data_IF_620149062425
#
_entry.id   IF_620149062425
#
_cell.length_a   1.000
_cell.length_b   1.000
_cell.length_c   1.000
_cell.angle_alpha   90.00
_cell.angle_beta   90.00
_cell.angle_gamma   90.00
#
_symmetry.space_group_name_H-M   'P 1'
#
loop_
_entity.id
_entity.type
_entity.pdbx_description
1 polymer ?
#
# COMPACT_ATOMS: atom_id res chain seq x y z
N UNK A 1 -9.21 25.30 23.20
CA UNK A 1 -8.95 24.61 21.84
C UNK A 1 -9.73 23.51 21.80
N UNK A 2 -10.12 23.18 20.74
CA UNK A 2 -10.93 21.63 20.37
C UNK A 2 -10.12 21.21 20.16
N UNK A 3 -9.81 20.24 20.62
CA UNK A 3 -9.34 19.25 20.78
C UNK A 3 -9.44 18.26 19.09
N UNK A 4 -8.79 18.39 18.09
CA UNK A 4 -9.44 18.15 17.17
C UNK A 4 -9.10 16.57 16.87
N UNK A 5 -10.48 15.46 17.04
CA UNK A 5 -10.12 14.35 16.87
C UNK A 5 -9.16 13.43 16.33
N UNK A 6 -8.45 12.68 16.47
CA UNK A 6 -7.71 11.60 15.55
C UNK A 6 -8.42 11.32 14.51
N UNK A 7 -8.15 10.80 13.40
CA UNK A 7 -8.41 9.92 12.73
C UNK A 7 -7.87 8.09 12.66
N UNK A 8 -8.54 7.27 12.79
CA UNK A 8 -7.90 6.03 12.11
C UNK A 8 -7.83 5.74 10.77
N UNK A 9 -6.79 5.17 10.43
CA UNK A 9 -6.02 5.20 9.04
C UNK A 9 -5.49 3.59 8.82
N UNK A 10 -5.83 3.52 7.57
CA UNK A 10 -5.49 2.09 6.81
C UNK A 10 -4.46 2.92 5.39
N UNK A 11 -3.32 2.70 5.73
CA UNK A 11 -2.42 2.55 4.87
C UNK A 11 -1.96 2.01 4.12
N UNK A 12 -2.10 1.64 2.92
CA UNK A 12 -2.32 0.48 1.71
C UNK A 12 -0.76 0.46 0.69
N UNK A 13 -0.20 -0.63 0.35
CA UNK A 13 0.81 -0.45 -0.84
C UNK A 13 -0.39 -0.95 -2.05
N UNK A 14 -0.15 -0.62 -2.94
CA UNK A 14 -0.61 -0.76 -4.39
C UNK A 14 -0.17 -1.96 -4.96
N UNK A 15 0.68 -2.64 -5.76
CA UNK A 15 1.38 -3.48 -6.68
C UNK A 15 1.53 -4.84 -5.14
N UNK A 16 0.38 -5.97 -5.21
CA UNK A 16 0.63 -6.87 -4.88
C UNK A 16 -0.22 -6.94 -3.49
N UNK A 17 -0.80 -5.75 -2.95
CA UNK A 17 -2.19 -5.26 -2.14
C UNK A 17 -3.72 -5.31 -2.97
N UNK A 18 -3.39 -4.39 -3.55
CA UNK A 18 -4.82 -3.85 -4.45
C UNK A 18 -4.93 -4.46 -5.73
N UNK A 19 -3.70 -4.56 -6.40
CA UNK A 19 -3.59 -5.26 -7.66
C UNK A 19 -2.51 -6.17 -7.94
N UNK A 20 -2.54 -6.83 -8.80
CA UNK A 20 -1.58 -8.02 -8.95
C UNK A 20 -0.32 -7.18 -8.89
N UNK A 21 0.41 -7.83 -8.78
CA UNK A 21 2.09 -7.45 -8.75
C UNK A 21 2.48 -7.87 -10.43
N UNK A 22 3.50 -7.35 -10.83
CA UNK A 22 4.17 -7.42 -12.09
C UNK A 22 5.91 -7.86 -12.10
N UNK A 23 6.76 -8.48 -12.23
CA UNK A 23 8.28 -8.24 -12.47
C UNK A 23 8.49 -7.25 -13.14
N UNK A 24 7.87 -6.77 -14.38
CA UNK A 24 7.76 -5.30 -15.36
C UNK A 24 6.86 -4.54 -15.18
N UNK A 25 6.71 -3.93 -13.70
CA UNK A 25 5.50 -3.05 -13.52
C UNK A 25 4.26 -3.29 -14.09
N UNK A 26 3.05 -3.13 -13.45
CA UNK A 26 1.64 -2.95 -13.75
C UNK A 26 1.34 -1.53 -13.73
N UNK A 27 1.31 -1.17 -15.33
CA UNK A 27 1.18 -0.08 -15.92
C UNK A 27 0.18 0.14 -17.23
N UNK A 28 0.23 -0.94 -17.70
CA UNK A 28 -0.77 -1.27 -18.88
C UNK A 28 -1.83 -1.56 -18.21
N UNK A 29 -3.54 -0.66 -18.78
CA UNK A 29 -4.33 -1.07 -18.44
C UNK A 29 -4.96 -2.55 -18.29
N UNK A 30 -4.53 -2.92 -19.72
CA UNK A 30 -4.87 -4.53 -20.12
C UNK A 30 -4.50 -5.66 -19.01
N UNK A 31 -3.16 -5.35 -18.47
CA UNK A 31 -2.12 -6.13 -17.98
C UNK A 31 -2.98 -5.31 -16.23
N UNK A 32 -3.39 -4.44 -15.47
CA UNK A 32 -3.58 -3.61 -14.18
C UNK A 32 -5.24 -4.58 -13.93
N UNK A 33 -4.38 -5.37 -12.74
CA UNK A 33 -5.87 -6.47 -12.57
C UNK A 33 -5.89 -6.30 -11.14
N UNK A 34 -7.20 -6.04 -10.86
CA UNK A 34 -7.49 -5.38 -9.49
C UNK A 34 -7.27 -6.75 -8.58
N UNK A 35 -6.59 -7.23 -7.64
CA UNK A 35 -7.15 -8.68 -6.89
C UNK A 35 -8.48 -9.14 -6.38
N UNK A 36 -8.83 -10.22 -6.12
CA UNK A 36 -9.90 -10.85 -5.58
C UNK A 36 -10.52 -9.92 -4.26
N UNK A 37 -11.51 -9.99 -3.80
CA UNK A 37 -11.87 -9.41 -2.47
C UNK A 37 -11.36 -8.11 -2.31
N UNK A 38 -10.72 -7.04 -3.19
CA UNK A 38 -10.37 -5.75 -2.80
C UNK A 38 -11.54 -4.76 -2.47
N UNK A 39 -12.43 -4.82 -3.48
CA UNK A 39 -13.48 -3.59 -3.29
C UNK A 39 -13.94 -4.13 -2.07
N UNK A 40 -14.55 -5.17 -2.05
CA UNK A 40 -15.28 -5.99 -0.81
C UNK A 40 -14.73 -5.17 0.90
N UNK A 41 -13.29 -5.60 0.77
CA UNK A 41 -12.19 -5.15 2.06
C UNK A 41 -12.07 -3.79 2.12
N UNK A 42 -12.26 -2.95 1.00
CA UNK A 42 -12.19 -1.03 1.24
C UNK A 42 -13.63 -0.40 1.51
N UNK A 43 -14.50 -1.33 1.59
CA UNK A 43 -15.87 -1.12 1.78
C UNK A 43 -16.00 -1.55 3.49
N UNK A 44 -15.29 -2.47 3.58
CA UNK A 44 -15.31 -3.31 5.47
C UNK A 44 -14.83 -2.20 5.80
N UNK A 45 -13.34 -1.80 5.07
CA UNK A 45 -12.72 -0.29 6.02
C UNK A 45 -13.80 0.98 6.21
N UNK A 46 -14.20 1.24 5.21
CA UNK A 46 -15.01 2.23 5.20
C UNK A 46 -16.35 2.49 6.18
N UNK A 47 -16.82 1.29 5.85
CA UNK A 47 -18.28 1.10 7.15
C UNK A 47 -17.41 1.15 8.57
N UNK A 48 -16.73 0.84 8.96
CA UNK A 48 -15.78 0.42 10.11
C UNK A 48 -14.66 1.93 10.59
N UNK A 49 -15.24 3.21 9.47
CA UNK A 49 -14.56 4.37 9.67
C UNK A 49 -13.07 4.59 9.48
N UNK A 50 -12.57 4.19 8.73
CA UNK A 50 -11.00 3.96 8.74
C UNK A 50 -11.00 4.83 7.43
N UNK A 51 -10.21 5.45 7.18
CA UNK A 51 -9.39 5.88 6.16
C UNK A 51 -8.41 5.15 5.42
N UNK A 52 -8.87 5.55 4.52
CA UNK A 52 -8.10 4.56 2.89
C UNK A 52 -6.94 5.43 2.02
N UNK A 53 -5.84 5.14 2.45
CA UNK A 53 -4.45 6.03 2.02
C UNK A 53 -3.88 4.61 1.26
N UNK A 54 -3.33 5.22 0.00
CA UNK A 54 -2.39 4.67 -1.00
C UNK A 54 -1.12 4.56 -0.68
N UNK A 55 -0.09 4.08 -0.41
CA UNK A 55 1.62 4.50 -0.21
C UNK A 55 1.94 3.43 -1.39
N UNK A 56 3.07 3.95 -2.81
CA UNK A 56 2.85 3.29 -3.69
C UNK A 56 4.49 3.61 -4.45
N UNK A 57 5.49 2.37 -4.40
CA UNK A 57 6.85 3.21 -5.01
C UNK A 57 6.53 3.04 -6.94
N UNK A 58 6.48 4.14 -7.35
CA UNK A 58 6.61 4.18 -8.60
C UNK A 58 7.56 4.04 -9.44
N UNK A 59 8.68 3.39 -9.44
CA UNK A 59 10.21 3.79 -10.40
C UNK A 59 10.01 3.73 -11.33
N UNK A 60 9.16 2.66 -12.06
CA UNK A 60 9.37 2.35 -13.77
C UNK A 60 9.08 3.83 -14.29
N UNK A 61 8.79 4.96 -13.44
CA UNK A 61 8.44 6.50 -13.96
C UNK A 61 10.01 7.21 -14.15
N UNK A 62 11.26 7.06 -12.86
CA UNK A 62 12.64 7.19 -12.87
C UNK A 62 13.34 6.44 -14.02
N UNK A 63 13.00 5.00 -14.15
CA UNK A 63 13.67 4.39 -15.24
C UNK A 63 12.99 4.27 -16.80
N UNK A 64 12.57 5.83 -16.91
CA UNK A 64 11.79 5.74 -17.93
C UNK A 64 11.03 4.23 -18.76
N UNK A 65 10.35 3.38 -18.21
CA UNK A 65 9.49 2.23 -18.53
C UNK A 65 7.95 2.73 -18.98
N UNK A 66 7.85 3.70 -18.06
CA UNK A 66 6.46 4.05 -18.18
C UNK A 66 6.49 5.53 -17.32
N UNK A 67 5.42 6.45 -18.22
CA UNK A 67 5.09 7.83 -18.17
C UNK A 67 4.33 7.78 -16.92
N UNK A 68 4.04 9.56 -15.83
CA UNK A 68 3.05 9.58 -15.23
C UNK A 68 1.56 9.43 -15.35
N UNK A 69 1.39 9.87 -16.95
CA UNK A 69 -0.13 9.30 -17.28
C UNK A 69 0.05 8.03 -17.42
N UNK A 70 0.49 6.85 -17.69
CA UNK A 70 0.33 5.44 -17.67
C UNK A 70 0.05 5.30 -16.13
N UNK A 71 0.91 5.98 -14.91
CA UNK A 71 0.50 5.56 -13.92
C UNK A 71 -1.24 5.58 -13.32
N UNK A 72 -1.26 7.06 -14.02
CA UNK A 72 -2.64 7.76 -13.55
C UNK A 72 -3.74 7.15 -14.32
N UNK A 73 -3.83 6.57 -15.09
CA UNK A 73 -4.56 6.15 -16.08
C UNK A 73 -5.17 4.93 -15.27
N UNK A 74 -3.98 3.68 -14.48
CA UNK A 74 -4.05 2.61 -14.07
C UNK A 74 -4.50 3.29 -12.25
N UNK A 75 -4.38 3.89 -11.87
CA UNK A 75 -5.34 4.93 -10.53
C UNK A 75 -6.44 5.20 -10.94
N UNK A 76 -7.15 5.64 -12.01
CA UNK A 76 -7.92 6.08 -12.62
C UNK A 76 -9.19 4.72 -12.63
N UNK A 77 -8.48 4.10 -12.84
CA UNK A 77 -8.89 2.32 -13.47
C UNK A 77 -9.70 1.82 -12.11
N UNK A 78 -8.26 1.51 -11.02
CA UNK A 78 -8.33 1.03 -9.35
C UNK A 78 -9.40 1.76 -8.83
N UNK A 79 -9.63 3.22 -9.10
CA UNK A 79 -10.26 4.18 -8.65
C UNK A 79 -12.10 3.69 -9.40
N UNK A 80 -12.24 3.38 -10.06
CA UNK A 80 -13.30 3.17 -10.58
C UNK A 80 -14.02 1.98 -10.25
N UNK A 81 -13.25 0.56 -10.68
CA UNK A 81 -13.36 -0.79 -9.76
C UNK A 81 -13.21 -0.77 -8.59
N UNK A 82 -12.85 -0.06 -7.84
CA UNK A 82 -13.30 0.07 -6.23
C UNK A 82 -13.99 1.14 -5.61
N UNK A 83 -15.04 1.73 -6.66
CA UNK A 83 -16.33 2.83 -6.29
C UNK A 83 -15.62 3.83 -5.37
N UNK A 84 -14.66 4.38 -6.25
CA UNK A 84 -13.64 5.49 -5.49
C UNK A 84 -13.59 5.48 -4.03
N UNK A 85 -13.38 4.48 -3.32
CA UNK A 85 -12.89 4.04 -1.59
C UNK A 85 -11.77 4.32 -1.43
N UNK A 86 -10.92 4.60 -2.50
CA UNK A 86 -9.40 5.50 -1.87
C UNK A 86 -9.54 6.69 -1.86
N UNK A 87 -9.43 7.45 -0.74
CA UNK A 87 -9.10 8.58 -0.49
C UNK A 87 -8.11 9.76 -0.84
N UNK A 88 -6.84 8.87 -0.87
CA UNK A 88 -5.87 9.42 -1.18
C UNK A 88 -5.01 8.73 -1.77
N UNK A 89 -3.84 8.95 -2.62
CA UNK A 89 -2.27 8.39 -3.46
C UNK A 89 -1.42 9.35 -3.15
N UNK A 90 -0.39 8.95 -2.44
CA UNK A 90 0.93 9.10 -2.64
C UNK A 90 1.67 8.20 -2.76
N UNK A 91 2.59 8.40 -4.02
CA UNK A 91 3.67 7.83 -4.71
C UNK A 91 4.79 8.89 -5.35
N UNK A 92 6.13 7.39 -4.71
CA UNK A 92 7.17 7.69 -5.24
C UNK A 92 7.66 7.54 -6.40
N UNK A 93 7.84 8.03 -7.89
CA UNK A 93 8.56 8.58 -8.62
C UNK A 93 9.69 7.80 -9.00
N UNK A 94 10.41 8.14 -8.49
CA UNK A 94 12.15 7.51 -8.07
C UNK A 94 12.96 6.40 -7.74
N UNK A 95 13.81 6.45 -8.64
CA UNK A 95 14.46 5.14 -7.98
C UNK A 95 15.89 4.95 -7.80
N UNK A 96 16.15 4.37 -7.00
CA UNK A 96 17.67 4.98 -6.49
C UNK A 96 19.08 4.99 -7.54
N UNK A 97 18.74 4.13 -8.44
CA UNK A 97 20.27 4.27 -10.13
C UNK A 97 19.89 5.19 -10.33
N UNK A 98 18.80 6.56 -10.48
CA UNK A 98 18.58 7.63 -11.45
C UNK A 98 18.37 8.93 -10.13
N UNK A 99 18.24 8.76 -9.11
CA UNK A 99 18.17 9.77 -7.86
C UNK A 99 17.70 9.11 -6.52
N UNK A 100 18.29 9.46 -6.01
CA UNK A 100 17.44 9.40 -4.10
C UNK A 100 16.34 9.96 -3.72
N UNK A 101 15.37 9.93 -3.15
CA UNK A 101 14.27 10.41 -2.46
C UNK A 101 13.75 9.84 -1.54
N UNK A 102 13.68 10.84 0.08
CA UNK A 102 12.86 9.92 1.00
C UNK A 102 11.77 9.90 0.80
N UNK A 103 10.84 10.11 -0.19
CA UNK A 103 9.70 9.93 -0.63
C UNK A 103 9.42 8.55 -0.60
N UNK A 104 10.59 7.77 -1.24
CA UNK A 104 10.26 6.25 -1.94
C UNK A 104 11.04 5.50 -0.76
N UNK A 105 9.71 4.00 -0.19
CA UNK A 105 10.04 3.27 0.78
C UNK A 105 11.19 2.32 0.37
N UNK A 106 12.10 2.05 1.37
CA UNK A 106 11.95 1.97 2.46
C UNK A 106 12.04 3.49 3.93
N UNK A 107 12.02 4.53 2.98
CA UNK A 107 12.22 5.89 4.05
C UNK A 107 10.47 6.18 4.01
N UNK A 108 10.02 7.26 4.92
CA UNK A 108 9.21 7.58 5.60
C UNK A 108 8.22 8.17 5.50
N UNK A 109 8.42 9.17 4.43
CA UNK A 109 7.98 11.02 4.43
C UNK A 109 6.91 10.28 3.22
N UNK A 110 6.60 9.77 2.86
CA UNK A 110 4.62 9.41 2.25
C UNK A 110 3.85 9.40 3.18
N UNK A 111 4.48 8.61 4.28
CA UNK A 111 3.81 8.02 5.68
C UNK A 111 3.58 8.97 6.30
N UNK A 112 4.68 9.89 6.61
CA UNK A 112 4.20 10.93 7.39
C UNK A 112 3.27 12.14 6.98
N UNK A 113 3.81 12.46 5.79
CA UNK A 113 2.81 13.37 4.97
C UNK A 113 0.87 13.44 5.02
N UNK A 114 1.15 11.90 4.80
CA UNK A 114 -0.32 10.95 4.94
C UNK A 114 -1.08 11.22 6.70
N UNK A 115 0.01 10.88 7.54
CA UNK A 115 -0.24 10.68 8.91
C UNK A 115 -0.32 12.27 9.49
N UNK A 116 0.14 13.29 9.15
CA UNK A 116 0.07 14.75 9.26
C UNK A 116 -1.35 15.44 8.60
N UNK A 117 -1.45 14.66 7.64
CA UNK A 117 -2.89 15.20 6.45
C UNK A 117 -4.04 14.78 7.18
N UNK A 118 -3.89 13.42 7.51
CA UNK A 118 -5.54 13.06 7.69
C UNK A 118 -5.47 13.13 10.07
N UNK A 119 -4.57 13.72 10.25
CA UNK A 119 -4.25 13.90 11.59
C UNK A 119 -4.29 12.44 12.31
N UNK A 120 -3.75 11.46 11.75
CA UNK A 120 -3.43 9.71 12.04
C UNK A 120 -3.59 9.45 12.97
N UNK A 121 -4.35 9.07 14.01
CA UNK A 121 -4.21 7.86 15.48
C UNK A 121 -3.17 6.87 14.95
N UNK A 122 -1.86 7.20 15.11
CA UNK A 122 -0.39 6.01 14.84
C UNK A 122 -1.18 4.61 15.58
N UNK A 123 -1.30 4.43 16.62
CA UNK A 123 -0.70 3.61 17.56
C UNK A 123 -2.38 2.49 16.98
N UNK A 124 -3.44 3.38 16.30
CA UNK A 124 -5.13 2.83 16.20
C UNK A 124 -4.66 2.79 14.30
N UNK A 125 -3.69 2.99 13.75
CA UNK A 125 -3.59 3.46 12.25
C UNK A 125 -2.77 1.85 11.94
N UNK A 126 -2.96 1.51 10.74
CA UNK A 126 -2.37 0.08 10.19
C UNK A 126 -1.62 0.43 8.66
N UNK A 127 -0.52 0.07 8.62
CA UNK A 127 -0.04 -0.57 7.33
C UNK A 127 -0.30 -1.65 6.41
N UNK A 128 -0.67 -1.83 5.46
CA UNK A 128 -0.78 -2.97 4.84
C UNK A 128 0.61 -3.41 3.57
N UNK A 129 1.46 -4.22 3.49
CA UNK A 129 2.02 -4.23 2.40
C UNK A 129 3.02 -5.53 2.10
N UNK A 130 3.68 -5.60 1.04
CA UNK A 130 3.22 -7.53 0.49
C UNK A 130 5.15 -7.41 0.53
N UNK A 131 6.17 -6.19 1.14
CA UNK A 131 6.95 -6.17 1.28
C UNK A 131 7.70 -5.40 2.76
N UNK A 132 8.84 -5.90 2.85
CA UNK A 132 9.55 -5.37 4.00
C UNK A 132 9.56 -3.62 3.90
N UNK A 133 9.59 -3.30 2.45
CA UNK A 133 10.16 -1.77 2.42
C UNK A 133 8.80 -1.09 2.59
N UNK A 134 7.68 -1.59 2.96
CA UNK A 134 6.54 -0.96 3.20
C UNK A 134 6.52 -0.61 4.73
N UNK A 135 6.96 -2.41 5.41
CA UNK A 135 6.47 -1.75 7.01
C UNK A 135 7.49 -1.46 7.46
N UNK A 136 8.89 -1.69 7.52
CA UNK A 136 10.10 -1.02 7.93
C UNK A 136 9.56 0.33 8.65
N UNK A 137 9.64 1.35 7.56
CA UNK A 137 8.91 2.72 7.66
C UNK A 137 7.76 2.63 8.54
N UNK A 138 6.63 1.99 8.59
CA UNK A 138 5.46 1.79 9.57
C UNK A 138 5.68 1.48 10.89
N UNK A 139 6.76 1.23 11.19
CA UNK A 139 7.09 0.24 12.07
C UNK A 139 8.23 0.95 13.13
N UNK A 140 9.31 1.80 12.27
CA UNK A 140 9.57 2.77 12.51
C UNK A 140 8.61 4.06 13.03
N UNK A 141 7.68 4.32 12.71
CA UNK A 141 6.37 5.30 13.05
C UNK A 141 5.56 5.15 14.28
N UNK A 142 5.22 3.71 14.76
CA UNK A 142 4.56 3.24 15.46
C UNK A 142 3.28 2.87 14.53
N UNK A 143 3.00 2.38 13.93
CA UNK A 143 1.93 2.04 13.04
C UNK A 143 2.06 0.43 13.29
N UNK A 144 0.94 -0.05 13.45
CA UNK A 144 0.39 -1.46 13.18
C UNK A 144 0.72 -1.71 11.70
N UNK A 145 1.29 -3.20 11.85
CA UNK A 145 1.89 -3.61 10.14
C UNK A 145 1.07 -4.68 10.10
N UNK A 146 0.67 -5.45 8.71
CA UNK A 146 0.15 -6.43 8.00
C UNK A 146 0.75 -6.93 7.03
N UNK A 147 1.37 -8.18 6.84
CA UNK A 147 2.11 -8.15 5.92
C UNK A 147 1.13 -9.44 4.95
N UNK A 148 0.91 -8.55 3.68
CA UNK A 148 0.00 -9.62 2.55
C UNK A 148 0.92 -10.92 2.26
N UNK A 149 1.35 -11.96 1.81
CA UNK A 149 2.00 -12.89 1.82
C UNK A 149 1.01 -13.98 0.70
N UNK A 150 1.23 -13.75 -0.74
CA UNK A 150 0.45 -14.46 -1.98
C UNK A 150 1.18 -15.58 -2.67
N UNK A 151 0.73 -16.75 -2.62
CA UNK A 151 1.05 -18.03 -3.31
C UNK A 151 1.35 -17.01 -4.95
N UNK A 152 2.11 -16.66 -5.46
CA UNK A 152 2.43 -15.89 -6.57
C UNK A 152 2.53 -17.27 -7.36
N UNK A 153 2.58 -17.89 -8.77
CA UNK A 153 2.87 -18.17 -9.75
C UNK A 153 4.20 -18.21 -10.30
N UNK A 154 4.47 -16.95 -10.48
CA UNK A 154 5.35 -15.81 -11.31
C UNK A 154 6.56 -16.09 -9.84
N UNK A 155 6.29 -15.90 -8.67
CA UNK A 155 7.30 -15.66 -7.50
C UNK A 155 8.09 -16.85 -6.93
N UNK A 156 8.60 -18.09 -7.86
CA UNK A 156 9.79 -19.10 -8.24
C UNK A 156 11.05 -18.75 -7.84
N UNK A 157 11.05 -18.57 -6.10
CA UNK A 157 12.06 -19.00 -5.47
C UNK A 157 12.97 -17.46 -5.06
N UNK A 158 12.12 -16.74 -4.17
CA UNK A 158 12.91 -16.39 -2.74
C UNK A 158 12.71 -17.39 -1.72
N UNK A 159 14.07 -18.06 -1.19
CA UNK A 159 14.03 -19.17 -0.19
C UNK A 159 13.33 -18.92 0.50
N UNK A 160 12.49 -19.75 1.51
CA UNK A 160 11.84 -20.22 2.55
C UNK A 160 13.06 -20.07 3.65
N UNK A 161 13.58 -19.22 4.06
CA UNK A 161 15.02 -18.54 5.09
C UNK A 161 13.79 -18.54 6.22
N UNK A 162 14.01 -18.74 7.07
CA UNK A 162 13.33 -18.17 8.19
C UNK A 162 13.58 -16.65 8.83
N UNK A 163 12.71 -15.88 7.98
CA UNK A 163 12.73 -14.37 7.61
C UNK A 163 12.11 -14.50 9.14
N UNK A 164 12.55 -13.47 10.04
CA UNK A 164 11.81 -12.43 10.66
C UNK A 164 11.26 -11.86 9.99
N UNK A 165 9.76 -12.42 10.41
CA UNK A 165 8.58 -11.67 9.45
C UNK A 165 8.69 -9.99 10.46
N UNK A 166 8.90 -9.26 9.69
CA UNK A 166 9.07 -7.86 9.96
C UNK A 166 7.51 -7.39 9.46
N UNK A 167 6.51 -8.00 10.29
CA UNK A 167 4.86 -7.50 10.17
C UNK A 167 4.38 -8.17 11.79
N UNK A 168 3.10 -7.60 12.33
CA UNK A 168 2.73 -7.99 13.99
C UNK A 168 2.40 -9.22 13.18
N UNK A 169 1.14 -9.38 12.01
CA UNK A 169 0.40 -10.31 11.08
C UNK A 169 0.88 -10.54 9.87
N UNK A 170 0.87 -11.82 9.34
CA UNK A 170 0.53 -12.36 8.13
C UNK A 170 -0.75 -13.23 7.74
N UNK A 171 -0.77 -12.77 6.49
CA UNK A 171 -2.17 -12.79 5.35
C UNK A 171 -1.93 -13.09 4.33
N UNK A 172 -2.88 -13.94 3.63
CA UNK A 172 -2.87 -14.39 2.29
C UNK A 172 -3.29 -13.25 0.99
N UNK A 173 -4.55 -11.80 1.71
CA UNK A 173 -4.94 -10.95 1.10
C UNK A 173 -5.22 -9.89 1.96
N UNK A 174 -5.84 -8.84 1.22
CA UNK A 174 -6.49 -7.37 1.88
C UNK A 174 -7.95 -8.12 2.62
N UNK A 175 -8.31 -9.13 2.23
CA UNK A 175 -9.50 -9.40 2.72
C UNK A 175 -8.95 -10.24 4.52
N UNK A 176 -7.92 -10.75 3.83
CA UNK A 176 -7.73 -11.16 5.84
C UNK A 176 -7.29 -10.23 6.60
N UNK A 177 -6.79 -9.41 5.96
CA UNK A 177 -6.01 -8.46 6.72
C UNK A 177 -6.85 -7.39 7.23
N UNK A 178 -8.17 -7.05 6.35
CA UNK A 178 -9.44 -6.29 7.20
C UNK A 178 -10.25 -6.82 8.46
N UNK A 179 -9.81 -8.34 8.10
CA UNK A 179 -10.67 -8.72 9.05
C UNK A 179 -10.10 -8.95 10.63
N UNK A 180 -8.52 -8.71 10.65
CA UNK A 180 -8.21 -8.39 11.94
C UNK A 180 -8.10 -7.48 12.17
N UNK A 181 -8.43 -6.12 11.27
CA UNK A 181 -8.70 -5.09 11.74
C UNK A 181 -9.91 -4.43 12.29
N UNK A 182 -11.02 -4.88 11.67
CA UNK A 182 -12.20 -4.61 12.14
C UNK A 182 -12.75 -5.71 12.83
N UNK A 183 -12.33 -6.58 13.72
CA UNK A 183 -12.52 -7.45 14.38
C UNK A 183 -13.52 -9.12 13.89
#
# INVERSE_FOLDING_TARGET
MATTQKSICVFLDRDGVINRDRVNYAYELENFKILPGVPVALRMLRDAGFHRIVITNQSGIAKGVYTRQHMQACHDFMQMTTGHLVEKIYYAPHHPSVTESLTRKPDSLMLEKAIARFNADIGQSWMIGDAERDLIPANKLGLQTIRVVRESEDRKSEAKNEIETVGQYVVADLVGAVKIIVG
#
